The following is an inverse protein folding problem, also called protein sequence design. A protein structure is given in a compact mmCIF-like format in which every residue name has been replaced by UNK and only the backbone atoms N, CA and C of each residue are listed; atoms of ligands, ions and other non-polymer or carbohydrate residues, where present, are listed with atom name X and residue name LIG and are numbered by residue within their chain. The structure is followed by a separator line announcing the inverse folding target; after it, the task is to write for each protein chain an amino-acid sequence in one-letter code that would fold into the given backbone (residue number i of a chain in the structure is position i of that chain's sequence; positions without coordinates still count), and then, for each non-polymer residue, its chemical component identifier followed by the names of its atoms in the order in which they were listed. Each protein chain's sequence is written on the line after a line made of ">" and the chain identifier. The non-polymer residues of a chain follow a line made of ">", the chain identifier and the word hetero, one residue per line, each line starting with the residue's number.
data_IF_595718457139
#
_entry.id   IF_595718457139
#
_cell.length_a   1.000
_cell.length_b   1.000
_cell.length_c   1.000
_cell.angle_alpha   90.00
_cell.angle_beta   90.00
_cell.angle_gamma   90.00
#
_symmetry.space_group_name_H-M   'P 1'
#
loop_
_entity.id
_entity.type
_entity.pdbx_description
1 polymer ?
#
# COMPACT_ATOMS: atom_id res chain seq x y z
N UNK A 1 -6.06 15.63 17.36
CA UNK A 1 -7.21 15.22 16.08
C UNK A 1 -8.23 14.19 16.57
N UNK A 2 -9.77 14.23 16.32
CA UNK A 2 -10.61 13.44 16.14
C UNK A 2 -10.41 12.23 15.83
N UNK A 3 -10.68 11.13 17.06
CA UNK A 3 -10.51 9.58 16.36
C UNK A 3 -11.64 9.28 16.13
N UNK A 4 -12.02 8.33 15.29
CA UNK A 4 -10.71 7.44 14.92
C UNK A 4 -10.14 8.21 13.82
N UNK A 5 -8.70 8.59 14.06
CA UNK A 5 -7.89 9.23 12.90
C UNK A 5 -7.60 7.74 12.00
N UNK A 6 -7.77 8.49 10.82
CA UNK A 6 -7.19 7.67 9.24
C UNK A 6 -5.92 8.63 8.76
N UNK A 7 -5.54 7.82 8.34
CA UNK A 7 -4.62 8.55 6.82
C UNK A 7 -4.08 7.33 5.66
N UNK A 8 -4.03 8.16 4.99
CA UNK A 8 -4.20 7.43 3.95
C UNK A 8 -2.65 7.79 2.87
N UNK A 9 -1.74 6.83 2.98
CA UNK A 9 -0.44 7.43 2.24
C UNK A 9 -0.40 6.20 0.86
N UNK A 10 -0.81 6.48 -0.06
CA UNK A 10 0.17 6.75 -1.46
C UNK A 10 1.37 7.21 -1.98
N UNK A 11 1.97 6.84 -3.57
CA UNK A 11 2.40 7.00 -4.06
C UNK A 11 3.84 5.94 -4.31
N UNK A 12 4.66 6.29 -4.79
CA UNK A 12 6.04 5.14 -5.38
C UNK A 12 7.42 6.06 -4.74
N UNK A 13 7.75 6.98 -4.16
CA UNK A 13 9.09 7.41 -3.64
C UNK A 13 9.11 7.34 -2.52
N UNK A 14 10.75 7.23 -1.84
CA UNK A 14 11.20 7.19 -0.41
C UNK A 14 11.23 8.60 0.52
N UNK A 15 10.63 9.50 -0.76
CA UNK A 15 10.03 10.49 0.74
C UNK A 15 9.41 10.82 1.05
N UNK A 16 8.27 9.55 1.26
CA UNK A 16 7.11 10.05 2.51
C UNK A 16 7.43 9.02 3.39
N UNK A 17 8.29 7.89 4.10
CA UNK A 17 9.13 7.91 4.83
C UNK A 17 9.02 8.40 6.23
N UNK A 18 9.38 9.94 6.40
CA UNK A 18 9.08 10.64 7.55
C UNK A 18 7.69 10.66 7.85
N UNK A 19 6.94 10.73 6.67
CA UNK A 19 5.35 11.00 7.10
C UNK A 19 4.50 9.73 7.19
N UNK A 20 5.39 8.58 6.89
CA UNK A 20 4.97 7.63 7.35
C UNK A 20 5.14 7.24 9.16
N UNK A 21 6.36 7.53 9.64
CA UNK A 21 6.81 7.70 10.51
C UNK A 21 5.80 7.90 11.79
N UNK A 22 5.49 9.41 11.28
CA UNK A 22 5.20 10.58 11.89
C UNK A 22 3.47 10.25 12.23
N UNK A 23 3.13 9.71 11.03
CA UNK A 23 1.22 9.11 11.12
C UNK A 23 1.41 8.19 11.36
N UNK A 24 2.46 7.29 12.01
CA UNK A 24 2.43 5.51 12.69
C UNK A 24 1.81 5.79 14.07
N UNK A 25 2.59 7.28 14.84
CA UNK A 25 2.17 7.20 15.95
C UNK A 25 1.13 8.07 16.05
N UNK A 26 0.23 8.48 15.46
CA UNK A 26 -1.04 9.58 15.57
C UNK A 26 -1.95 9.09 15.70
N UNK A 27 -2.31 7.98 14.33
CA UNK A 27 -3.19 7.35 13.31
C UNK A 27 -3.73 6.36 13.79
N UNK A 28 -5.31 5.83 13.83
CA UNK A 28 -5.45 4.91 14.15
C UNK A 28 -5.28 4.01 13.16
N UNK A 29 -5.51 4.11 11.99
CA UNK A 29 -5.65 3.44 10.50
C UNK A 29 -4.45 4.64 9.48
N UNK A 30 -3.85 3.54 8.99
CA UNK A 30 -2.80 3.78 7.64
C UNK A 30 -3.16 3.28 6.63
N UNK A 31 -4.11 3.37 5.51
CA UNK A 31 -4.00 2.91 4.11
C UNK A 31 -3.01 3.25 3.37
N UNK A 32 -2.91 1.84 2.81
CA UNK A 32 -1.53 2.53 1.86
C UNK A 32 -1.57 1.89 0.66
N UNK A 33 -1.72 2.33 -0.71
CA UNK A 33 -1.62 2.10 -2.01
C UNK A 33 -0.37 2.81 -2.68
N UNK A 34 -0.09 2.45 -3.71
CA UNK A 34 0.85 2.40 -5.23
C UNK A 34 2.04 1.85 -4.60
N UNK A 35 3.20 2.42 -5.01
CA UNK A 35 4.58 1.77 -4.85
C UNK A 35 5.11 1.51 -3.45
N UNK A 36 4.69 2.22 -2.70
CA UNK A 36 4.75 1.93 -1.21
C UNK A 36 4.23 0.76 -0.53
N UNK A 37 3.30 0.32 -1.09
CA UNK A 37 2.10 -1.08 -0.57
C UNK A 37 2.72 -2.06 -1.29
N UNK A 38 3.60 -2.63 -2.56
CA UNK A 38 3.71 -2.92 -3.04
C UNK A 38 5.61 -3.20 -2.58
N UNK A 39 6.19 -2.58 -2.04
CA UNK A 39 7.73 -2.75 -0.85
C UNK A 39 7.19 -3.61 -0.26
N UNK A 40 6.34 -2.65 0.56
CA UNK A 40 5.75 -3.37 2.33
C UNK A 40 5.17 -4.91 1.50
N UNK A 41 4.54 -5.39 0.56
CA UNK A 41 4.42 -6.61 0.58
C UNK A 41 5.66 -7.40 0.20
N UNK A 42 6.27 -7.00 -0.61
CA UNK A 42 7.95 -7.41 -1.29
C UNK A 42 8.64 -7.93 0.22
N UNK A 43 8.77 -6.71 1.15
CA UNK A 43 9.24 -7.25 2.38
C UNK A 43 8.68 -8.11 3.66
N UNK A 44 7.15 -8.34 3.63
CA UNK A 44 6.45 -9.06 3.56
C UNK A 44 6.24 -11.05 2.74
N UNK A 45 7.28 -10.71 1.82
CA UNK A 45 7.30 -12.10 0.66
C UNK A 45 6.80 -12.15 0.04
N UNK A 46 5.85 -11.28 -0.43
CA UNK A 46 4.38 -11.53 -1.61
C UNK A 46 5.50 -11.47 -2.92
N UNK A 47 5.08 -11.64 -3.83
CA UNK A 47 5.88 -11.85 -5.46
C UNK A 47 4.91 -10.49 -5.59
N UNK A 48 5.91 -9.09 -6.51
CA UNK A 48 4.79 -8.30 -7.33
C UNK A 48 5.18 -8.18 -8.60
N UNK A 49 5.74 -9.48 -8.92
CA UNK A 49 5.77 -9.02 -10.80
C UNK A 49 7.00 -8.27 -10.99
N UNK A 50 6.23 -7.37 -11.47
CA UNK A 50 7.37 -6.35 -12.75
C UNK A 50 6.81 -4.89 -12.09
N UNK A 51 5.71 -4.95 -10.97
CA UNK A 51 5.27 -3.30 -9.97
C UNK A 51 6.67 -2.58 -9.69
N UNK A 52 6.69 -1.28 -10.11
CA UNK A 52 7.15 -0.45 -9.80
C UNK A 52 7.47 -0.15 -8.25
N UNK A 53 8.47 0.01 -7.77
CA UNK A 53 8.48 0.27 -5.97
C UNK A 53 10.11 1.21 -5.97
N UNK A 54 9.97 1.58 -5.08
CA UNK A 54 11.13 2.82 -4.64
C UNK A 54 12.45 1.62 -3.68
N UNK A 55 13.61 0.94 -4.19
CA UNK A 55 13.99 0.55 -3.02
C UNK A 55 14.94 0.85 -2.13
N UNK A 56 14.99 2.56 -2.43
CA UNK A 56 15.57 3.11 -1.31
C UNK A 56 15.12 3.19 -0.13
N UNK A 57 13.81 2.68 -0.06
CA UNK A 57 13.79 2.55 1.58
C UNK A 57 13.73 1.47 2.08
N UNK A 58 14.05 0.73 1.36
CA UNK A 58 14.72 -0.73 2.07
C UNK A 58 16.02 -0.45 3.12
N UNK A 59 16.70 0.55 2.68
CA UNK A 59 17.56 1.31 3.34
C UNK A 59 17.14 1.73 4.67
N UNK A 60 15.84 1.81 4.92
CA UNK A 60 15.18 2.19 6.22
C UNK A 60 14.99 1.27 7.15
N UNK A 61 15.80 0.31 6.87
CA UNK A 61 15.97 -0.57 8.66
C UNK A 61 14.94 -1.11 9.13
N UNK A 62 15.47 -0.71 10.56
CA UNK A 62 14.49 -1.11 11.90
C UNK A 62 13.38 -0.53 11.51
N UNK A 63 12.98 1.06 11.53
CA UNK A 63 11.71 1.72 11.46
C UNK A 63 10.82 1.21 10.82
N UNK A 64 11.11 0.00 8.92
CA UNK A 64 10.00 -0.21 8.86
C UNK A 64 9.73 -1.25 9.08
N UNK A 65 10.18 -2.01 10.05
CA UNK A 65 10.10 -3.26 10.72
C UNK A 65 9.31 -3.29 11.64
N UNK A 66 9.55 -1.84 12.63
CA UNK A 66 8.28 -1.55 13.22
C UNK A 66 7.19 -1.23 13.09
N UNK A 67 7.13 -0.03 11.91
CA UNK A 67 5.88 -0.12 11.62
C UNK A 67 5.43 -0.78 11.24
N UNK A 68 5.88 -1.67 10.67
CA UNK A 68 5.28 -3.23 9.75
C UNK A 68 4.41 -3.96 11.02
N UNK A 69 4.90 -4.11 12.46
CA UNK A 69 4.39 -4.73 12.75
C UNK A 69 3.38 -4.19 14.30
N UNK A 70 3.31 -2.89 14.17
CA UNK A 70 2.42 -1.80 15.05
C UNK A 70 1.17 -1.68 14.85
N UNK A 71 0.41 -3.32 13.88
CA UNK A 71 -0.77 -3.03 13.65
C UNK A 71 -1.35 -2.25 12.81
N UNK A 72 -1.44 -0.92 12.46
CA UNK A 72 -1.87 0.30 12.00
C UNK A 72 -2.12 0.08 10.71
N UNK A 73 -1.41 -0.19 9.89
CA UNK A 73 -1.43 -0.44 8.42
C UNK A 73 -2.44 -1.63 7.87
N UNK A 74 -2.79 -1.12 7.25
CA UNK A 74 -3.46 -1.28 6.03
C UNK A 74 -3.36 -1.69 4.82
N UNK A 75 -2.78 -2.60 4.63
CA UNK A 75 -2.55 -3.27 2.97
C UNK A 75 -3.46 -3.64 1.84
N UNK A 76 -3.32 -3.55 0.90
CA UNK A 76 -4.01 -4.09 -0.12
C UNK A 76 -4.29 -5.35 -0.32
N UNK A 77 -5.27 -6.17 -0.47
CA UNK A 77 -5.96 -7.34 -0.35
C UNK A 77 -5.86 -8.14 -2.06
N UNK A 78 -5.89 -6.99 -3.09
CA UNK A 78 -5.82 -7.21 -3.97
C UNK A 78 -5.39 -6.32 -5.36
N UNK A 79 -5.07 -6.59 -6.28
CA UNK A 79 -4.92 -5.43 -7.23
C UNK A 79 -5.55 -5.48 -8.82
N UNK A 80 -5.25 -4.21 -8.86
CA UNK A 80 -5.31 -4.36 -10.86
C UNK A 80 -4.08 -4.60 -11.59
N UNK A 81 -4.22 -5.65 -12.38
CA UNK A 81 -2.44 -5.62 -13.01
C UNK A 81 -2.53 -5.99 -14.32
N UNK A 82 -1.54 -5.22 -15.03
CA UNK A 82 -1.26 -5.36 -16.31
C UNK A 82 -0.24 -5.66 -16.88
N UNK A 83 -0.46 -6.50 -17.82
CA UNK A 83 0.92 -6.75 -18.73
C UNK A 83 1.68 -5.95 -19.44
N UNK A 84 1.62 -4.56 -19.06
CA UNK A 84 2.16 -3.36 -19.92
C UNK A 84 1.95 -2.11 -19.58
N UNK A 85 2.10 -1.26 -19.68
CA UNK A 85 2.07 -0.02 -19.05
C UNK A 85 1.47 0.91 -20.51
N UNK A 86 -0.18 0.55 -20.89
CA UNK A 86 -0.25 1.20 -21.77
C UNK A 86 -2.01 1.19 -22.00
N UNK A 87 -2.64 1.74 -22.83
CA UNK A 87 -4.13 1.87 -22.88
C UNK A 87 -4.76 0.70 -22.84
N UNK A 88 -4.21 -0.28 -24.00
CA UNK A 88 -4.51 -1.53 -24.59
C UNK A 88 -3.61 -2.73 -23.98
N UNK A 89 -3.23 -2.23 -22.84
CA UNK A 89 -2.96 -3.43 -21.74
C UNK A 89 -3.87 -4.65 -21.58
N UNK A 90 -3.91 -6.03 -21.33
CA UNK A 90 -4.16 -6.85 -21.11
C UNK A 90 -4.64 -6.80 -19.60
N UNK A 91 -5.80 -6.54 -18.84
CA UNK A 91 -6.00 -5.89 -17.46
C UNK A 91 -6.59 -6.98 -16.49
N UNK A 92 -6.50 -7.57 -15.27
CA UNK A 92 -7.28 -8.24 -14.57
C UNK A 92 -6.93 -8.28 -13.40
N UNK A 93 -8.19 -8.38 -12.48
CA UNK A 93 -7.87 -8.35 -10.89
C UNK A 93 -7.32 -9.60 -10.36
N UNK A 94 -6.18 -9.56 -9.26
CA UNK A 94 -6.04 -10.67 -8.80
C UNK A 94 -5.72 -10.67 -7.23
N UNK A 95 -5.80 -11.44 -6.43
CA UNK A 95 -5.13 -11.15 -4.74
C UNK A 95 -3.61 -10.45 -4.59
N UNK A 96 -3.36 -10.10 -3.50
CA UNK A 96 -2.01 -9.78 -3.67
C UNK A 96 -1.28 -10.92 -3.42
N UNK A 97 -1.86 -12.01 -3.54
CA UNK A 97 -0.90 -13.38 -3.65
C UNK A 97 -0.61 -13.83 -5.10
N UNK A 98 -1.47 -13.03 -6.06
CA UNK A 98 -1.29 -13.45 -7.47
C UNK A 98 -0.43 -12.19 -8.42
N UNK A 99 0.26 -11.97 -7.85
CA UNK A 99 0.97 -11.11 -8.95
C UNK A 99 2.02 -11.83 -9.87
N UNK A 100 1.53 -12.29 -10.69
CA UNK A 100 2.78 -13.03 -11.65
C UNK A 100 3.91 -12.29 -12.10
N UNK A 101 4.96 -13.07 -12.60
CA UNK A 101 6.24 -12.27 -13.03
C UNK A 101 5.45 -11.97 -14.61
N UNK A 102 6.07 -10.40 -15.19
CA UNK A 102 5.18 -10.40 -16.18
C UNK A 102 4.21 -9.10 -16.21
N UNK A 103 3.30 -9.57 -15.19
CA UNK A 103 2.58 -8.32 -14.55
C UNK A 103 2.86 -7.69 -13.45
N UNK A 104 2.30 -6.28 -13.76
CA UNK A 104 2.99 -4.98 -12.66
C UNK A 104 0.82 -4.46 -12.18
N UNK A 105 1.03 -4.33 -10.84
CA UNK A 105 -0.06 -3.67 -10.17
C UNK A 105 -0.04 -2.27 -10.61
N UNK A 106 -1.15 -1.99 -11.12
CA UNK A 106 -1.37 -0.41 -11.32
C UNK A 106 -2.35 0.28 -10.37
N UNK A 107 -3.16 -0.61 -9.83
CA UNK A 107 -4.00 0.11 -8.99
C UNK A 107 -4.39 -1.10 -7.93
N UNK A 108 -5.32 -0.25 -7.08
CA UNK A 108 -5.98 -1.34 -6.03
C UNK A 108 -7.32 -1.93 -6.40
N UNK A 109 -7.09 -3.24 -5.93
CA UNK A 109 -8.59 -3.98 -6.58
C UNK A 109 -9.63 -3.94 -5.49
N UNK A 110 -11.05 -3.72 -6.16
CA UNK A 110 -12.41 -4.16 -5.84
C UNK A 110 -12.12 -4.35 -4.35
N UNK A 111 -11.62 -5.46 -3.96
CA UNK A 111 -11.84 -5.41 -2.11
C UNK A 111 -11.02 -4.89 -1.51
N UNK A 112 -9.92 -4.41 -1.68
CA UNK A 112 -9.01 -3.22 -0.94
C UNK A 112 -10.00 -1.87 -0.81
N UNK A 113 -10.76 -1.74 -2.45
CA UNK A 113 -11.40 -0.62 -2.34
C UNK A 113 -12.45 -0.48 -1.15
N UNK A 114 -13.42 -1.57 -1.12
CA UNK A 114 -14.34 -1.77 0.17
C UNK A 114 -13.85 -1.48 1.18
N UNK A 115 -12.84 -2.20 1.60
CA UNK A 115 -12.34 -2.25 2.90
C UNK A 115 -11.82 -0.84 3.46
N UNK A 116 -11.40 -0.28 2.57
CA UNK A 116 -10.77 0.99 2.78
C UNK A 116 -12.40 1.95 3.30
N UNK A 117 -12.77 2.20 2.40
CA UNK A 117 -14.12 3.15 2.43
C UNK A 117 -15.09 2.31 3.70
N UNK A 118 -14.80 1.14 4.24
CA UNK A 118 -15.66 1.10 5.53
C UNK A 118 -15.28 1.45 6.22
N UNK A 119 -13.37 1.56 6.41
CA UNK A 119 -12.59 2.21 7.90
C UNK A 119 -12.58 4.06 7.59
N UNK A 120 -13.45 4.32 6.12
CA UNK A 120 -13.13 5.64 6.08
C UNK A 120 -14.66 6.17 6.57
N UNK A 121 -15.30 5.46 6.27
CA UNK A 121 -16.99 5.87 6.74
C UNK A 121 -16.85 5.41 8.42
N UNK A 122 -15.96 5.01 9.14
CA UNK A 122 -15.93 5.59 10.70
C UNK A 122 -14.83 6.68 11.39
N UNK A 123 -14.27 7.27 10.47
CA UNK A 123 -13.17 8.06 10.42
C UNK A 123 -14.15 9.25 10.60
N UNK A 124 -13.14 9.71 12.18
CA UNK A 124 -13.89 11.34 12.26
C UNK A 124 -12.57 12.46 12.01
N UNK A 125 -11.40 11.87 11.32
CA UNK A 125 -10.22 12.88 11.23
C UNK A 125 -9.62 12.14 9.75
N UNK A 126 -9.21 12.66 8.74
CA UNK A 126 -8.76 11.86 7.63
C UNK A 126 -7.82 12.63 6.97
N UNK A 127 -6.87 12.53 6.76
CA UNK A 127 -5.68 13.20 6.25
C UNK A 127 -4.82 11.76 5.30
#
# INVERSE_FOLDING_TARGET
>A
PERPMVAILGGVKADKMNALKKLSEKADHILVGGGLSLLLLKMKGHEIGNSKFDDEWLNGGEDIKEILSNGKLVLPEDFVVANDFREDAEAKVVPKDGIERGWMALDIGPRTVERYKEILDKAKTII
#
